data_IF_282471407681
#
_entry.id   IF_282471407681
#
_cell.length_a   1.000
_cell.length_b   1.000
_cell.length_c   1.000
_cell.angle_alpha   90.00
_cell.angle_beta   90.00
_cell.angle_gamma   90.00
#
_symmetry.space_group_name_H-M   'P 1'
#
loop_
_entity.id
_entity.type
_entity.pdbx_description
1 polymer ?
#
# COMPACT_ATOMS: atom_id res chain seq x y z
N UNK A 1 45.05 -54.30 14.73
CA UNK A 1 45.12 -53.62 13.69
C UNK A 1 43.50 -53.27 13.56
N UNK A 2 43.16 -51.87 13.88
CA UNK A 2 41.81 -52.13 14.10
C UNK A 2 40.84 -50.28 14.56
N UNK A 3 41.88 -49.96 15.63
CA UNK A 3 41.88 -48.55 15.80
C UNK A 3 41.60 -47.73 14.45
N UNK A 4 42.63 -47.72 13.02
CA UNK A 4 42.88 -46.67 12.42
C UNK A 4 41.55 -46.28 11.56
N UNK A 5 40.93 -47.58 10.85
CA UNK A 5 39.90 -47.97 10.23
C UNK A 5 38.39 -47.08 10.52
N UNK A 6 38.27 -46.92 12.14
CA UNK A 6 37.08 -46.01 12.59
C UNK A 6 36.92 -44.61 12.74
N UNK A 7 38.19 -43.89 12.66
CA UNK A 7 38.41 -42.97 12.51
C UNK A 7 38.30 -42.14 11.16
N UNK A 8 38.33 -42.80 10.02
CA UNK A 8 38.77 -42.32 8.80
C UNK A 8 36.94 -42.51 8.41
N UNK A 9 36.24 -43.64 8.96
CA UNK A 9 34.58 -42.92 8.90
C UNK A 9 33.89 -42.28 9.23
N UNK A 10 34.06 -41.64 10.13
CA UNK A 10 34.09 -41.05 11.29
C UNK A 10 34.24 -39.12 10.60
N UNK A 11 35.20 -38.99 10.47
CA UNK A 11 35.46 -37.91 9.12
C UNK A 11 34.88 -37.76 7.94
N UNK A 12 34.24 -39.05 7.13
CA UNK A 12 33.53 -38.94 6.25
C UNK A 12 32.02 -38.42 6.33
N UNK A 13 31.76 -39.23 7.39
CA UNK A 13 29.95 -39.06 8.04
C UNK A 13 29.74 -37.40 8.49
N UNK A 14 30.99 -36.99 9.12
CA UNK A 14 30.97 -35.49 9.36
C UNK A 14 30.78 -34.31 8.28
N UNK A 15 31.79 -35.05 7.41
CA UNK A 15 31.98 -33.96 6.03
C UNK A 15 30.91 -34.19 5.29
N UNK A 16 30.24 -35.36 5.49
CA UNK A 16 28.44 -35.37 4.56
C UNK A 16 27.81 -34.91 4.94
N UNK A 17 27.80 -34.40 6.63
CA UNK A 17 26.62 -33.67 7.07
C UNK A 17 26.86 -32.19 7.16
N UNK A 18 28.16 -31.46 6.86
CA UNK A 18 29.06 -30.51 7.15
C UNK A 18 28.17 -29.92 5.36
N UNK A 19 28.69 -30.70 4.60
CA UNK A 19 28.65 -30.36 2.97
C UNK A 19 26.75 -30.62 2.72
N UNK A 20 25.93 -31.16 3.51
CA UNK A 20 24.76 -30.91 3.57
C UNK A 20 24.01 -29.54 3.95
N UNK A 21 25.03 -29.24 4.91
CA UNK A 21 24.17 -27.99 5.50
C UNK A 21 24.54 -26.14 3.92
N UNK A 22 25.62 -26.82 3.68
CA UNK A 22 25.74 -25.36 2.73
C UNK A 22 24.83 -25.22 1.74
N UNK A 23 23.69 -26.05 1.29
CA UNK A 23 22.64 -25.54 0.46
C UNK A 23 21.56 -24.63 0.87
N UNK A 24 21.38 -24.22 2.03
CA UNK A 24 20.35 -23.51 2.51
C UNK A 24 20.53 -22.18 1.90
N UNK A 25 20.02 -22.27 0.75
CA UNK A 25 20.13 -21.25 -0.18
C UNK A 25 19.95 -19.53 0.65
N UNK A 26 20.56 -18.79 0.37
CA UNK A 26 20.75 -17.64 1.03
C UNK A 26 18.78 -16.80 0.13
N UNK A 27 18.31 -16.86 0.84
CA UNK A 27 17.00 -16.36 1.00
C UNK A 27 17.20 -14.70 1.24
N UNK A 28 17.18 -13.80 1.10
CA UNK A 28 17.85 -12.41 1.25
C UNK A 28 16.91 -11.62 2.45
N UNK A 29 17.38 -11.36 3.54
CA UNK A 29 16.75 -10.88 4.98
C UNK A 29 15.43 -9.73 4.21
N UNK A 30 15.50 -9.31 3.26
CA UNK A 30 14.37 -8.13 2.31
C UNK A 30 13.73 -9.42 2.17
N UNK A 31 14.12 -9.93 1.13
CA UNK A 31 13.10 -10.98 0.56
C UNK A 31 12.16 -11.89 1.89
N UNK A 32 12.88 -12.46 3.00
CA UNK A 32 12.20 -12.90 4.22
C UNK A 32 10.86 -11.82 4.37
N UNK A 33 11.31 -10.62 5.23
CA UNK A 33 10.53 -9.24 5.27
C UNK A 33 9.77 -9.22 4.83
N UNK A 34 9.47 -9.11 3.50
CA UNK A 34 8.51 -9.24 2.56
C UNK A 34 7.23 -10.29 2.13
N UNK A 35 7.79 -11.42 2.40
CA UNK A 35 7.29 -12.43 2.59
C UNK A 35 6.42 -13.14 4.15
N UNK A 36 7.41 -12.32 5.02
CA UNK A 36 6.70 -12.19 6.27
C UNK A 36 5.57 -11.68 6.75
N UNK A 37 5.69 -10.25 6.02
CA UNK A 37 4.91 -9.16 6.05
C UNK A 37 3.22 -9.73 5.29
N UNK A 38 3.72 -10.57 4.66
CA UNK A 38 2.10 -10.93 3.39
C UNK A 38 1.63 -11.74 3.81
N UNK A 39 2.36 -12.63 4.61
CA UNK A 39 2.15 -14.10 5.22
C UNK A 39 1.16 -13.39 6.25
N UNK A 40 1.67 -12.16 7.15
CA UNK A 40 0.69 -12.05 8.22
C UNK A 40 -0.51 -11.19 8.06
N UNK A 41 -0.54 -10.68 6.88
CA UNK A 41 -1.19 -9.82 6.49
C UNK A 41 -2.68 -10.67 5.89
N UNK A 42 -2.21 -11.87 5.36
CA UNK A 42 -3.68 -12.67 5.09
C UNK A 42 -3.98 -13.40 5.70
N UNK A 43 -2.79 -14.23 6.83
CA UNK A 43 -3.84 -14.31 8.23
C UNK A 43 -4.38 -13.50 8.74
N UNK A 44 -4.36 -12.29 9.27
CA UNK A 44 -4.87 -11.17 9.98
C UNK A 44 -6.05 -10.98 9.16
N UNK A 45 -6.19 -11.29 7.69
CA UNK A 45 -7.71 -10.99 6.81
C UNK A 45 -8.38 -12.44 6.95
N UNK A 46 -7.98 -13.81 7.07
CA UNK A 46 -8.30 -15.00 7.22
C UNK A 46 -8.71 -15.17 8.46
N UNK A 47 -7.98 -14.51 9.65
CA UNK A 47 -8.84 -14.05 11.00
C UNK A 47 -9.61 -13.06 11.69
N UNK A 48 -9.79 -12.52 10.45
CA UNK A 48 -10.91 -11.62 10.67
C UNK A 48 -10.26 -9.66 11.59
N UNK A 49 -9.03 -10.26 11.58
CA UNK A 49 -8.23 -9.28 12.56
C UNK A 49 -7.69 -8.44 11.97
N UNK A 50 -8.87 -7.38 11.47
CA UNK A 50 -8.90 -6.32 10.98
C UNK A 50 -7.68 -5.09 11.37
N UNK A 51 -7.36 -5.18 12.54
CA UNK A 51 -6.58 -4.21 13.52
C UNK A 51 -5.25 -4.53 13.47
N UNK A 52 -5.01 -5.67 13.04
CA UNK A 52 -3.39 -6.24 12.56
C UNK A 52 -2.78 -5.82 11.34
N UNK A 53 -4.31 -6.30 10.40
CA UNK A 53 -4.62 -6.07 8.92
C UNK A 53 -3.97 -5.09 8.44
N UNK A 54 -5.05 -3.75 9.33
CA UNK A 54 -4.77 -2.55 9.52
C UNK A 54 -2.92 -1.93 9.86
N UNK A 55 -2.44 -2.67 10.65
CA UNK A 55 -1.00 -2.08 10.85
C UNK A 55 -0.09 -2.55 10.14
N UNK A 56 -0.38 -3.46 8.81
CA UNK A 56 0.53 -3.90 7.73
C UNK A 56 0.50 -3.23 6.52
N UNK A 57 -0.70 -2.20 6.37
CA UNK A 57 -0.83 -1.77 5.17
C UNK A 57 -0.54 -0.36 4.56
N UNK A 58 0.21 0.12 3.34
CA UNK A 58 0.12 1.31 3.27
C UNK A 58 -0.94 2.43 3.64
N UNK A 59 -0.92 3.40 4.14
CA UNK A 59 -2.04 4.02 4.81
C UNK A 59 -2.90 5.05 3.77
N UNK A 60 -1.77 5.04 2.49
CA UNK A 60 -3.58 5.03 1.29
C UNK A 60 -3.95 4.20 1.28
N UNK A 61 -3.94 2.99 1.69
CA UNK A 61 -4.80 1.62 1.06
C UNK A 61 -5.76 1.09 2.30
N UNK A 62 -5.47 1.05 3.35
CA UNK A 62 -6.29 1.53 4.78
C UNK A 62 -7.68 1.13 3.99
N UNK A 63 -8.61 2.28 3.34
CA UNK A 63 -9.64 2.17 2.97
C UNK A 63 -10.59 0.90 2.41
N UNK A 64 -9.08 0.26 1.69
CA UNK A 64 -9.51 -0.91 1.05
C UNK A 64 -9.35 -2.16 1.37
N UNK A 65 -9.16 -2.33 3.06
CA UNK A 65 -9.50 -3.29 3.52
C UNK A 65 -11.38 -3.92 3.49
N UNK A 66 -12.13 -3.11 3.77
CA UNK A 66 -13.29 -3.33 3.88
C UNK A 66 -14.05 -4.11 3.09
N UNK A 67 -13.00 -4.33 1.26
CA UNK A 67 -13.44 -5.43 0.15
C UNK A 67 -12.84 -6.93 0.63
N UNK A 68 -12.10 -6.79 1.61
CA UNK A 68 -11.76 -8.47 2.42
C UNK A 68 -12.54 -9.28 3.44
N UNK A 69 -13.04 -7.85 4.39
CA UNK A 69 -13.84 -8.14 5.04
C UNK A 69 -15.42 -8.98 4.59
N UNK A 70 -15.75 -8.52 3.17
CA UNK A 70 -17.06 -9.49 2.72
C UNK A 70 -17.19 -10.82 3.06
N UNK A 71 -18.25 -11.25 3.47
CA UNK A 71 -18.18 -12.35 3.58
C UNK A 71 -17.82 -13.51 2.26
N UNK A 72 -18.35 -12.55 1.21
CA UNK A 72 -18.50 -13.44 -0.12
C UNK A 72 -16.79 -13.84 -0.90
N UNK A 73 -15.74 -12.95 0.15
CA UNK A 73 -14.23 -13.40 -0.41
C UNK A 73 -13.61 -14.34 1.12
N UNK A 74 -14.40 -14.71 1.69
CA UNK A 74 -13.72 -15.80 2.91
C UNK A 74 -13.07 -16.60 2.07
N UNK A 75 -11.85 -16.36 1.63
CA UNK A 75 -10.64 -17.24 1.32
C UNK A 75 -10.96 -18.46 2.90
N UNK A 76 -10.53 -19.20 3.16
CA UNK A 76 -10.20 -20.91 4.20
C UNK A 76 -8.81 -21.14 4.26
N UNK A 77 -7.87 -20.26 3.22
CA UNK A 77 -6.45 -20.51 3.23
C UNK A 77 -6.28 -19.95 2.18
N UNK A 78 -4.85 -19.23 2.33
CA UNK A 78 -4.00 -18.75 1.36
C UNK A 78 -2.63 -19.88 1.28
N UNK A 79 -2.02 -19.15 -0.07
CA UNK A 79 -0.77 -19.89 -0.45
C UNK A 79 0.36 -18.60 -0.95
N UNK A 80 1.75 -18.02 -0.76
CA UNK A 80 2.52 -17.91 -1.08
C UNK A 80 3.34 -18.49 -1.86
N UNK A 81 3.49 -18.05 -3.29
CA UNK A 81 4.51 -18.22 -4.10
C UNK A 81 5.85 -17.47 -4.30
N UNK A 82 6.11 -17.29 -5.58
CA UNK A 82 7.32 -16.62 -6.56
C UNK A 82 7.44 -15.24 -6.12
N UNK A 83 8.44 -14.69 -5.41
CA UNK A 83 8.67 -13.35 -4.56
C UNK A 83 9.59 -12.29 -5.48
N UNK A 84 9.44 -11.74 -6.15
CA UNK A 84 10.40 -10.58 -6.98
C UNK A 84 10.10 -9.42 -5.96
N UNK A 85 11.77 -8.83 -6.55
CA UNK A 85 11.89 -7.39 -5.81
C UNK A 85 12.42 -6.51 -6.66
N UNK A 86 11.95 -5.53 -7.14
CA UNK A 86 12.24 -4.33 -7.79
C UNK A 86 11.98 -3.18 -7.48
N UNK A 87 12.89 -2.37 -7.49
CA UNK A 87 12.65 -0.36 -7.05
C UNK A 87 11.83 -0.32 -5.78
N UNK A 88 11.84 -1.05 -4.69
CA UNK A 88 11.14 -0.44 -3.56
C UNK A 88 10.24 -1.30 -3.93
N UNK A 89 9.46 -2.07 -4.40
CA UNK A 89 8.40 -2.72 -4.72
C UNK A 89 8.39 -4.65 -4.32
N UNK A 90 7.52 -4.92 -3.32
CA UNK A 90 7.77 -6.62 -3.64
C UNK A 90 6.64 -7.17 -4.25
N UNK A 91 6.55 -8.01 -5.13
CA UNK A 91 5.25 -8.71 -5.57
C UNK A 91 5.54 -10.32 -5.31
N UNK A 92 4.80 -10.90 -4.46
CA UNK A 92 4.18 -11.87 -4.06
C UNK A 92 2.57 -12.51 -5.00
N UNK A 93 3.16 -14.06 -5.79
CA UNK A 93 2.34 -14.67 -6.24
C UNK A 93 1.40 -14.78 -4.70
N UNK A 94 0.32 -15.19 -4.82
CA UNK A 94 -0.74 -15.58 -4.08
C UNK A 94 -2.14 -16.81 -4.29
N UNK A 95 -1.93 -17.33 -3.57
CA UNK A 95 -3.63 -18.23 -4.15
C UNK A 95 -4.29 -18.08 -2.77
N UNK A 96 -5.22 -17.68 -3.14
CA UNK A 96 -6.79 -18.05 -2.18
C UNK A 96 -7.28 -19.28 -2.30
N UNK A 97 -7.74 -19.85 -1.73
CA UNK A 97 -8.50 -21.26 -1.48
C UNK A 97 -9.71 -21.10 -0.70
N UNK A 98 -10.68 -20.58 -1.37
CA UNK A 98 -12.33 -20.72 -0.49
C UNK A 98 -13.02 -21.68 -0.05
N UNK A 99 -12.71 -22.83 -0.34
CA UNK A 99 -13.20 -24.30 0.38
C UNK A 99 -14.60 -24.64 0.42
N UNK A 100 -14.97 -24.30 -0.86
CA UNK A 100 -16.67 -24.50 -1.10
C UNK A 100 -17.06 -25.16 -1.88
N UNK A 101 -17.83 -26.04 -2.15
CA UNK A 101 -18.23 -27.12 -3.09
C UNK A 101 -17.84 -27.04 -4.40
N UNK A 102 -17.51 -25.70 -4.89
CA UNK A 102 -16.58 -25.45 -6.00
C UNK A 102 -15.14 -24.55 -5.34
N UNK A 103 -14.21 -26.10 -5.67
CA UNK A 103 -12.84 -25.28 -4.64
C UNK A 103 -12.20 -24.38 -5.84
N UNK A 104 -12.62 -23.09 -5.97
CA UNK A 104 -12.35 -21.74 -6.50
C UNK A 104 -10.98 -21.57 -5.90
N UNK A 105 -9.70 -21.58 -6.54
CA UNK A 105 -8.40 -20.59 -6.31
C UNK A 105 -8.75 -19.12 -7.19
N UNK A 106 -8.28 -18.22 -5.91
CA UNK A 106 -7.97 -17.36 -6.94
C UNK A 106 -6.99 -16.66 -6.85
N UNK A 107 -6.08 -16.39 -7.89
CA UNK A 107 -5.18 -15.94 -8.00
C UNK A 107 -4.78 -14.52 -7.62
N UNK A 108 -3.63 -14.22 -7.18
CA UNK A 108 -3.79 -12.80 -6.88
C UNK A 108 -2.12 -12.50 -6.68
N UNK A 109 -1.85 -10.95 -6.68
CA UNK A 109 -0.11 -10.44 -6.67
C UNK A 109 -0.33 -9.76 -5.34
N UNK A 110 -0.29 -10.19 -4.30
CA UNK A 110 0.38 -9.56 -2.99
C UNK A 110 1.50 -8.29 -3.41
N UNK A 111 0.73 -7.33 -3.59
CA UNK A 111 2.23 -6.12 -3.46
C UNK A 111 2.28 -5.47 -2.27
N UNK A 112 3.62 -4.98 -2.17
CA UNK A 112 4.01 -4.38 -0.90
C UNK A 112 5.11 -3.33 -1.31
N UNK A 113 5.03 -1.84 -0.62
CA UNK A 113 5.62 -0.86 -0.79
C UNK A 113 6.66 -0.73 0.26
N UNK A 114 8.20 -0.64 -0.46
CA UNK A 114 8.99 -0.41 0.89
C UNK A 114 9.08 0.96 1.45
N UNK A 115 8.96 1.15 3.26
CA UNK A 115 8.69 2.52 3.74
C UNK A 115 9.86 2.22 4.15
N UNK A 116 10.61 3.48 5.21
CA UNK A 116 11.47 3.65 6.51
C UNK A 116 11.66 2.21 7.64
N UNK A 117 10.25 1.80 8.10
CA UNK A 117 10.51 0.77 8.94
C UNK A 117 9.80 -0.40 8.49
N UNK A 118 9.80 -0.95 7.04
CA UNK A 118 9.93 -1.76 6.75
C UNK A 118 9.10 -1.93 5.08
N UNK A 119 8.25 -3.09 5.25
CA UNK A 119 7.30 -3.48 4.08
C UNK A 119 6.24 -3.55 4.40
N UNK A 120 5.01 -3.15 3.72
CA UNK A 120 3.36 -2.81 3.92
C UNK A 120 2.82 -3.00 2.77
N UNK A 121 2.20 -3.34 2.52
CA UNK A 121 0.84 -4.15 1.28
C UNK A 121 0.04 -2.82 1.21
N UNK A 122 0.07 -3.09 -0.32
CA UNK A 122 -0.57 -2.08 -1.08
C UNK A 122 -2.32 -2.45 -1.47
N UNK A 123 -2.75 -2.30 -0.29
CA UNK A 123 -3.97 -3.28 -0.63
C UNK A 123 -4.86 -2.70 -1.57
N UNK A 124 -5.14 -1.56 -2.28
CA UNK A 124 -5.66 -1.41 -3.24
C UNK A 124 -4.52 -1.83 -5.21
N UNK A 125 -3.55 -1.90 -5.18
CA UNK A 125 -2.52 -2.84 -6.08
C UNK A 125 -2.83 -4.26 -5.84
N UNK A 126 -3.08 -5.04 -4.82
CA UNK A 126 -3.55 -6.01 -4.74
C UNK A 126 -4.55 -6.65 -5.04
N UNK A 127 -5.54 -5.94 -4.75
CA UNK A 127 -6.75 -5.97 -5.16
C UNK A 127 -7.24 -5.76 -6.84
N UNK A 128 -6.22 -5.01 -7.09
CA UNK A 128 -6.32 -4.98 -8.83
C UNK A 128 -5.54 -5.83 -9.63
N UNK A 129 -4.94 -6.59 -8.85
CA UNK A 129 -4.47 -8.11 -9.59
C UNK A 129 -5.42 -9.19 -9.57
N UNK A 130 -6.33 -9.13 -8.66
CA UNK A 130 -7.06 -9.92 -9.07
C UNK A 130 -7.94 -10.30 -10.02
N UNK A 131 -7.84 -11.18 -10.49
CA UNK A 131 -8.09 -11.68 -12.55
C UNK A 131 -9.87 -11.43 -12.02
N UNK A 132 -10.92 -10.87 -13.14
CA UNK A 132 -12.34 -10.54 -13.11
C UNK A 132 -13.17 -11.70 -12.97
N UNK A 133 -12.68 -12.66 -13.58
CA UNK A 133 -13.38 -13.70 -13.31
C UNK A 133 -13.97 -14.33 -12.39
N UNK A 134 -13.01 -14.83 -11.07
CA UNK A 134 -13.04 -15.38 -10.00
C UNK A 134 -13.78 -14.32 -8.55
N UNK A 135 -14.10 -12.78 -9.52
CA UNK A 135 -15.06 -11.67 -8.36
C UNK A 135 -15.91 -11.18 -8.68
N UNK A 136 -16.87 -11.61 -9.77
CA UNK A 136 -18.02 -11.17 -10.89
C UNK A 136 -18.63 -9.97 -10.20
N UNK A 137 -18.26 -9.93 -8.88
CA UNK A 137 -19.56 -9.10 -8.23
C UNK A 137 -18.57 -8.00 -7.19
N UNK A 138 -17.44 -8.02 -7.28
CA UNK A 138 -16.28 -6.88 -6.42
C UNK A 138 -15.88 -6.18 -7.71
N UNK A 139 -15.51 -6.58 -8.55
CA UNK A 139 -14.91 -5.78 -9.83
C UNK A 139 -15.84 -4.59 -9.80
N UNK A 140 -17.31 -4.89 -10.31
CA UNK A 140 -18.13 -4.37 -10.83
C UNK A 140 -18.25 -2.88 -9.32
N UNK A 141 -17.98 -2.91 -8.06
CA UNK A 141 -18.02 -2.19 -7.13
C UNK A 141 -16.56 -1.35 -6.89
N UNK A 142 -15.75 -2.42 -7.33
CA UNK A 142 -14.33 -1.65 -7.34
C UNK A 142 -14.08 -0.76 -8.63
N UNK A 143 -14.70 -0.78 -9.91
CA UNK A 143 -14.81 -0.14 -10.93
C UNK A 143 -15.87 1.46 -10.68
N UNK A 144 -16.90 1.21 -10.23
CA UNK A 144 -17.71 1.65 -9.61
C UNK A 144 -16.74 2.98 -8.77
N UNK A 145 -16.33 2.40 -8.11
CA UNK A 145 -15.60 3.29 -6.41
C UNK A 145 -14.16 3.74 -7.32
N UNK A 146 -13.51 3.08 -8.14
CA UNK A 146 -12.47 4.01 -8.96
C UNK A 146 -12.52 4.88 -9.79
N UNK A 147 -14.01 4.59 -10.75
CA UNK A 147 -14.28 6.23 -11.17
C UNK A 147 -15.27 6.83 -10.38
N UNK A 148 -15.94 6.83 -9.39
CA UNK A 148 -15.99 7.68 -8.56
C UNK A 148 -15.10 8.81 -8.01
N UNK A 149 -14.23 7.92 -7.85
CA UNK A 149 -13.10 8.64 -6.17
C UNK A 149 -12.20 9.05 -7.67
N UNK A 150 -11.72 8.88 -8.84
CA UNK A 150 -11.62 9.78 -10.28
C UNK A 150 -12.70 10.85 -10.65
N UNK A 151 -13.54 10.88 -10.49
CA UNK A 151 -14.58 11.81 -10.17
C UNK A 151 -14.66 13.16 -9.51
N UNK A 152 -14.54 12.54 -8.16
CA UNK A 152 -14.47 13.05 -7.12
C UNK A 152 -13.02 14.24 -6.94
N UNK A 153 -11.66 13.51 -7.63
CA UNK A 153 -10.64 14.03 -7.54
C UNK A 153 -11.35 14.80 -8.52
N UNK A 154 -11.23 15.04 -9.53
CA UNK A 154 -11.78 15.87 -10.92
C UNK A 154 -12.31 16.74 -10.32
N UNK A 155 -13.84 16.77 -9.70
CA UNK A 155 -14.41 17.82 -9.05
C UNK A 155 -13.83 18.89 -8.22
N UNK A 156 -12.93 18.12 -7.12
CA UNK A 156 -12.33 18.40 -6.14
C UNK A 156 -11.17 19.80 -6.86
N UNK A 157 -10.79 19.15 -7.86
CA UNK A 157 -9.63 20.24 -8.78
C UNK A 157 -10.11 21.15 -9.24
N UNK A 158 -11.22 21.02 -9.73
CA UNK A 158 -11.97 22.01 -11.10
C UNK A 158 -12.48 23.26 -9.74
N UNK A 159 -13.32 22.43 -8.48
CA UNK A 159 -13.74 23.33 -7.87
C UNK A 159 -12.51 24.03 -6.77
N UNK A 160 -11.31 23.67 -6.87
CA UNK A 160 -10.26 24.24 -6.07
C UNK A 160 -9.95 25.67 -6.94
N UNK A 161 -9.78 25.30 -8.20
CA UNK A 161 -8.97 26.00 -9.55
C UNK A 161 -10.47 27.06 -9.41
N UNK A 162 -11.68 26.49 -9.66
CA UNK A 162 -12.28 27.93 -10.05
C UNK A 162 -12.46 29.09 -8.44
N UNK A 163 -12.14 28.26 -7.57
CA UNK A 163 -12.43 28.84 -6.68
C UNK A 163 -10.90 30.21 -6.59
N UNK A 164 -9.80 29.13 -7.33
CA UNK A 164 -8.41 30.38 -7.38
C UNK A 164 -8.76 31.30 -8.04
N UNK A 165 -9.31 30.90 -8.96
CA UNK A 165 -9.55 32.22 -10.17
C UNK A 165 -10.55 32.98 -9.80
N UNK A 166 -11.69 32.96 -9.14
CA UNK A 166 -12.90 33.68 -8.31
C UNK A 166 -11.62 34.54 -7.54
N UNK A 167 -10.96 34.35 -6.60
CA UNK A 167 -10.36 34.82 -5.28
C UNK A 167 -9.01 35.79 -5.97
N UNK A 168 -8.71 35.28 -7.23
CA UNK A 168 -7.58 36.24 -7.88
C UNK A 168 -7.98 37.17 -8.97
N UNK A 169 -9.18 37.34 -9.30
CA UNK A 169 -10.14 38.27 -10.51
C UNK A 169 -11.02 39.31 -9.03
N UNK A 170 -10.86 38.86 -8.08
CA UNK A 170 -11.97 39.60 -6.93
C UNK A 170 -10.66 40.65 -6.17
N UNK A 171 -9.23 39.72 -6.40
CA UNK A 171 -8.22 40.21 -5.56
C UNK A 171 -7.72 41.60 -6.59
N UNK A 172 -7.50 41.30 -8.04
CA UNK A 172 -7.58 42.30 -9.33
C UNK A 172 -8.11 43.39 -9.05
N UNK A 173 -9.68 43.13 -8.95
CA UNK A 173 -10.64 44.04 -9.07
C UNK A 173 -10.69 45.08 -8.23
N UNK A 174 -10.06 44.69 -6.69
CA UNK A 174 -9.75 45.34 -5.62
C UNK A 174 -8.38 46.09 -5.78
N UNK A 175 -7.82 45.63 -5.95
CA UNK A 175 -6.53 46.42 -6.29
C UNK A 175 -6.80 47.68 -7.50
N UNK A 176 -7.33 47.12 -8.56
CA UNK A 176 -7.85 48.49 -9.60
C UNK A 176 -8.83 49.68 -8.86
N UNK A 177 -9.65 49.05 -7.69
CA UNK A 177 -10.09 50.11 -7.15
C UNK A 177 -9.49 51.31 -6.34
N UNK A 178 -8.51 50.22 -5.73
CA UNK A 178 -7.67 50.75 -4.52
C UNK A 178 -6.94 51.94 -5.45
N UNK A 179 -6.40 51.45 -6.45
CA UNK A 179 -5.20 52.69 -6.92
C UNK A 179 -6.44 53.71 -8.33
N UNK A 180 -7.51 53.27 -8.40
CA UNK A 180 -8.17 54.51 -8.66
C UNK A 180 -8.42 55.65 -8.21
N UNK A 181 -8.34 55.25 -6.52
CA UNK A 181 -8.89 56.29 -5.61
C UNK A 181 -8.00 57.15 -5.51
N UNK A 182 -8.09 58.56 -6.08
CA UNK A 182 -7.26 59.48 -5.72
C UNK A 182 -6.61 60.01 -4.43
N UNK A 183 -4.87 60.45 -4.85
CA UNK A 183 -4.48 60.33 -3.21
C UNK A 183 -4.71 61.49 -2.26
N UNK A 184 -5.43 60.69 -1.08
CA UNK A 184 -5.60 61.27 -0.46
C UNK A 184 -5.26 62.81 0.26
N UNK A 185 -5.62 64.14 -0.59
CA UNK A 185 -5.25 65.27 0.08
C UNK A 185 -5.38 64.91 1.69
N UNK A 186 -4.26 64.95 2.43
CA UNK A 186 -4.39 65.40 4.23
C UNK A 186 -4.06 66.77 4.43
N UNK A 187 -5.34 67.50 5.25
CA UNK A 187 -5.58 68.64 5.46
C UNK A 187 -4.39 69.24 6.60
N UNK A 188 -3.06 69.80 6.03
CA UNK A 188 -2.39 70.72 6.68
C UNK A 188 -2.47 71.24 7.91
N UNK A 189 -2.72 70.73 9.61
CA UNK A 189 -3.03 71.14 10.56
C UNK A 189 -1.84 71.81 10.90
N UNK A 190 -1.92 73.38 10.41
CA UNK A 190 -1.16 74.47 11.33
C UNK A 190 -0.96 74.44 13.38
N UNK A 191 -0.24 74.43 13.40
CA UNK A 191 0.10 74.43 14.75
C UNK A 191 -0.64 75.60 15.99
N UNK A 192 -0.81 75.03 16.75
CA UNK A 192 -0.78 75.88 17.75
C UNK A 192 -0.98 75.18 19.16
N UNK A 193 -0.19 74.58 19.19
CA UNK A 193 -0.21 74.29 21.11
C UNK A 193 0.56 76.11 22.12
N UNK A 194 -0.36 76.09 22.91
CA UNK A 194 0.29 76.77 23.87
C UNK A 194 -0.88 76.90 24.90
N UNK A 195 -0.60 76.77 26.25
CA UNK A 195 -1.00 76.87 27.64
C UNK A 195 -1.72 77.21 28.38
#
# INVERSE_FOLDING_TARGET
>A
MTAINRFKKWGLVVSLLFSLFLFGGCVSSEQQQAREVANDFWQAVLKQDMETAKSLVTWDSVEYLKFLSNKKVLAQSFETGELQITDGVAEIATVLNTGSSDEMQIPVRTVLIRHEDGWLVDVQKTLGSMVSGAMGSIVGQLNNFMQEGLKGLDESLSDSIDQLGKSLENGLQDLQKELAKPPVVVPRKDGKQAI
#
